data_IF_238119465966
#
_entry.id   IF_238119465966
#
_cell.length_a   1.000
_cell.length_b   1.000
_cell.length_c   1.000
_cell.angle_alpha   90.00
_cell.angle_beta   90.00
_cell.angle_gamma   90.00
#
_symmetry.space_group_name_H-M   'P 1'
#
loop_
_entity.id
_entity.type
_entity.pdbx_description
1 polymer ?
#
# COMPACT_ATOMS: atom_id res chain seq x y z
N UNK A 1 54.12 -45.85 6.57
CA UNK A 1 52.72 -45.90 5.87
C UNK A 1 51.28 -46.49 7.02
N UNK A 2 50.46 -45.53 6.91
CA UNK A 2 49.33 -45.68 7.38
C UNK A 2 48.17 -46.13 6.59
N UNK A 3 48.16 -47.64 7.38
CA UNK A 3 46.88 -48.37 7.08
C UNK A 3 45.57 -47.70 6.99
N UNK A 4 44.56 -48.18 5.50
CA UNK A 4 43.18 -47.81 5.82
C UNK A 4 42.16 -48.74 6.81
N UNK A 5 41.41 -48.27 7.50
CA UNK A 5 40.09 -49.25 7.70
C UNK A 5 39.52 -49.31 6.64
N UNK A 6 38.94 -50.63 6.74
CA UNK A 6 37.88 -51.43 5.99
C UNK A 6 36.73 -50.42 6.33
N UNK A 7 35.35 -50.63 5.41
CA UNK A 7 34.35 -50.28 5.88
C UNK A 7 33.62 -51.80 6.12
N UNK A 8 32.89 -51.35 7.46
CA UNK A 8 31.78 -52.10 7.97
C UNK A 8 30.09 -51.60 6.92
N UNK A 9 29.77 -53.12 6.50
CA UNK A 9 28.31 -52.65 6.66
C UNK A 9 27.31 -53.35 7.09
N UNK A 10 26.51 -52.73 7.72
CA UNK A 10 25.49 -52.57 8.46
C UNK A 10 24.23 -52.02 7.78
N UNK A 11 23.17 -52.97 7.61
CA UNK A 11 22.29 -52.21 7.34
C UNK A 11 21.32 -51.23 8.15
N UNK A 12 21.11 -50.56 8.41
CA UNK A 12 20.16 -49.84 8.41
C UNK A 12 18.01 -50.16 8.78
N UNK A 13 17.83 -50.43 9.72
CA UNK A 13 16.28 -50.87 9.77
C UNK A 13 15.34 -50.02 9.03
N UNK A 14 14.42 -50.34 8.51
CA UNK A 14 13.69 -49.41 7.75
C UNK A 14 12.38 -49.18 8.66
N UNK A 15 11.81 -47.92 8.24
CA UNK A 15 11.03 -47.30 9.08
C UNK A 15 9.34 -47.97 9.58
N UNK A 16 9.10 -48.49 10.54
CA UNK A 16 7.64 -49.22 10.08
C UNK A 16 6.80 -48.00 10.61
N UNK A 17 5.58 -48.01 9.78
CA UNK A 17 4.53 -47.11 9.64
C UNK A 17 3.44 -47.89 10.54
N UNK A 18 2.84 -46.98 11.27
CA UNK A 18 2.04 -47.00 12.12
C UNK A 18 0.53 -47.47 11.43
N UNK A 19 -0.11 -48.50 11.59
CA UNK A 19 -1.48 -49.07 10.83
C UNK A 19 -2.48 -47.69 11.54
N UNK A 20 -3.09 -47.45 10.50
CA UNK A 20 -4.27 -46.74 10.42
C UNK A 20 -5.23 -46.65 11.49
N UNK A 21 -5.28 -46.52 13.11
CA UNK A 21 -6.77 -46.56 14.08
C UNK A 21 -7.73 -45.73 13.40
N UNK A 22 -8.59 -46.96 12.86
CA UNK A 22 -10.34 -46.67 12.82
C UNK A 22 -11.00 -46.34 13.72
N UNK A 23 -11.16 -45.30 14.36
CA UNK A 23 -12.33 -45.33 15.53
C UNK A 23 -13.41 -44.66 14.97
N UNK A 24 -14.68 -45.06 15.11
CA UNK A 24 -15.96 -44.29 14.43
C UNK A 24 -16.60 -43.56 15.02
N UNK A 25 -16.82 -42.37 14.60
CA UNK A 25 -17.50 -40.76 14.88
C UNK A 25 -18.83 -41.58 15.11
N UNK A 26 -19.16 -40.91 16.54
CA UNK A 26 -21.00 -40.59 16.77
C UNK A 26 -21.43 -39.84 16.01
N UNK A 27 -22.75 -40.52 15.66
CA UNK A 27 -23.64 -39.51 14.83
C UNK A 27 -23.86 -38.58 15.72
N UNK A 28 -24.73 -37.51 14.53
CA UNK A 28 -24.97 -35.69 15.47
C UNK A 28 -26.62 -36.56 16.08
N UNK A 29 -26.72 -35.79 17.34
CA UNK A 29 -27.79 -35.60 17.93
C UNK A 29 -28.86 -34.72 17.15
N UNK A 30 -30.24 -34.92 16.23
CA UNK A 30 -30.78 -33.86 16.04
C UNK A 30 -31.82 -33.85 17.00
N UNK A 31 -31.71 -32.81 17.72
CA UNK A 31 -32.86 -32.21 18.50
C UNK A 31 -33.51 -30.84 17.96
N UNK A 32 -34.47 -30.53 17.63
CA UNK A 32 -35.26 -29.83 17.18
C UNK A 32 -35.56 -28.62 18.26
N UNK A 33 -35.00 -27.22 18.15
CA UNK A 33 -35.05 -26.13 18.73
C UNK A 33 -36.60 -25.82 18.13
N UNK A 34 -37.51 -25.61 19.16
CA UNK A 34 -38.80 -24.99 19.19
C UNK A 34 -38.78 -23.09 18.77
N UNK A 35 -39.09 -22.87 17.60
CA UNK A 35 -39.20 -21.66 16.65
C UNK A 35 -39.74 -20.73 17.63
N UNK A 36 -39.75 -19.07 17.42
CA UNK A 36 -39.27 -18.02 17.80
C UNK A 36 -40.63 -17.22 18.46
N UNK A 37 -41.03 -16.90 19.79
CA UNK A 37 -41.78 -16.18 20.34
C UNK A 37 -42.42 -14.51 19.94
N UNK A 38 -42.63 -14.26 19.36
CA UNK A 38 -43.03 -13.33 18.40
C UNK A 38 -43.73 -12.04 19.48
N UNK A 39 -43.21 -10.87 20.33
CA UNK A 39 -44.01 -10.26 20.57
C UNK A 39 -43.49 -8.43 19.99
N UNK A 40 -45.15 -7.92 19.54
CA UNK A 40 -44.63 -6.82 19.18
C UNK A 40 -46.28 -5.98 19.85
N UNK A 41 -46.01 -4.74 19.16
CA UNK A 41 -45.07 -3.66 19.20
C UNK A 41 -45.63 -2.77 20.70
N UNK A 42 -45.03 -1.42 21.12
CA UNK A 42 -45.66 -0.75 22.12
C UNK A 42 -44.65 0.54 21.53
N UNK A 43 -45.72 1.67 20.67
CA UNK A 43 -45.81 2.97 20.36
C UNK A 43 -46.14 4.25 21.08
N UNK A 44 -44.66 5.05 21.18
CA UNK A 44 -44.76 5.98 21.52
C UNK A 44 -45.70 6.99 22.79
N UNK A 45 -45.54 8.35 22.82
CA UNK A 45 -44.47 9.11 22.37
C UNK A 45 -43.34 10.21 22.84
N UNK A 46 -42.51 11.07 22.62
CA UNK A 46 -42.27 12.03 23.23
C UNK A 46 -40.94 12.32 24.16
N UNK A 47 -39.88 13.08 23.67
CA UNK A 47 -40.16 14.76 23.37
C UNK A 47 -38.66 14.99 22.98
N UNK A 48 -38.75 15.99 22.23
CA UNK A 48 -37.66 16.38 21.31
C UNK A 48 -36.43 17.15 22.30
N UNK A 49 -35.43 16.49 21.99
CA UNK A 49 -34.09 17.35 22.24
C UNK A 49 -32.95 16.84 20.91
N UNK A 50 -33.32 18.57 19.82
CA UNK A 50 -32.56 19.06 19.24
C UNK A 50 -31.70 19.95 19.78
N UNK A 51 -30.38 20.38 19.56
CA UNK A 51 -29.71 20.33 18.70
C UNK A 51 -28.60 19.59 19.24
N UNK A 52 -28.07 18.61 18.26
CA UNK A 52 -26.81 17.74 18.58
C UNK A 52 -26.06 19.23 17.55
N UNK A 53 -24.86 19.50 17.90
CA UNK A 53 -24.05 21.02 17.27
C UNK A 53 -23.47 19.78 15.95
N UNK A 54 -23.16 21.02 15.21
CA UNK A 54 -22.82 19.80 13.99
C UNK A 54 -21.12 19.78 14.33
N UNK A 55 -20.58 19.14 14.19
CA UNK A 55 -19.10 18.68 14.04
C UNK A 55 -18.19 20.02 13.86
N UNK A 56 -17.79 20.62 14.64
CA UNK A 56 -16.52 21.58 14.61
C UNK A 56 -16.12 20.93 13.05
N UNK A 57 -15.42 22.03 12.06
CA UNK A 57 -14.71 21.70 11.18
C UNK A 57 -13.22 21.06 11.65
N UNK A 58 -13.03 19.68 11.04
CA UNK A 58 -11.59 19.33 11.56
C UNK A 58 -10.61 20.55 11.13
N UNK A 59 -9.70 20.80 11.09
CA UNK A 59 -8.33 21.45 10.24
C UNK A 59 -8.55 20.85 9.62
N UNK A 60 -8.77 21.70 8.26
CA UNK A 60 -9.03 21.45 6.55
C UNK A 60 -7.55 22.06 6.55
N UNK A 61 -6.45 20.68 5.97
CA UNK A 61 -5.90 21.08 5.57
C UNK A 61 -6.04 22.11 4.46
N UNK A 62 -4.85 23.06 4.38
CA UNK A 62 -5.24 23.90 3.31
C UNK A 62 -3.90 24.26 2.88
N UNK A 63 -3.68 25.14 1.75
CA UNK A 63 -2.19 25.35 1.20
C UNK A 63 -2.51 26.80 1.09
N UNK A 64 -0.96 27.42 1.46
CA UNK A 64 -0.86 29.04 0.76
C UNK A 64 -1.39 29.34 -0.59
N UNK A 65 -1.38 30.53 -1.15
CA UNK A 65 -1.74 31.13 -2.22
C UNK A 65 -0.25 30.52 -3.14
N UNK A 66 -0.72 30.06 -4.35
CA UNK A 66 0.47 29.79 -5.27
C UNK A 66 1.01 28.23 -4.69
N UNK A 67 0.61 27.65 -4.32
CA UNK A 67 0.65 26.05 -4.02
C UNK A 67 -0.40 24.87 -4.26
N UNK A 68 -0.69 23.80 -4.38
CA UNK A 68 -1.45 22.59 -4.41
C UNK A 68 -1.55 21.82 -3.52
N UNK A 69 -2.84 21.61 -2.53
CA UNK A 69 -2.47 20.89 -2.13
C UNK A 69 -2.32 19.14 -3.12
N UNK A 70 -1.37 18.37 -2.30
CA UNK A 70 -0.98 17.09 -2.78
C UNK A 70 -0.90 16.29 -1.52
N UNK A 71 -1.96 15.33 -1.89
CA UNK A 71 -2.53 14.00 -1.27
C UNK A 71 -1.52 12.84 -1.52
N UNK A 72 -1.23 11.92 -0.69
CA UNK A 72 -0.95 10.33 -0.80
C UNK A 72 -2.17 9.37 0.25
N UNK A 73 -3.04 8.79 -0.44
CA UNK A 73 -3.33 8.01 0.40
C UNK A 73 -2.65 6.38 0.09
N UNK A 74 -2.27 5.95 1.42
CA UNK A 74 -1.71 4.77 0.91
C UNK A 74 -2.29 4.01 1.95
N UNK A 75 -2.57 2.71 1.50
CA UNK A 75 -2.75 1.79 2.26
C UNK A 75 -2.09 0.21 2.33
N UNK A 76 -1.51 0.10 2.94
CA UNK A 76 -0.36 -0.89 3.18
C UNK A 76 -1.07 -2.52 3.03
N UNK A 77 0.02 -3.14 2.83
CA UNK A 77 -0.03 -4.62 2.76
C UNK A 77 0.27 -5.17 3.85
N UNK A 78 0.45 -6.94 3.77
CA UNK A 78 0.92 -7.91 5.16
C UNK A 78 2.13 -7.06 5.50
N UNK A 79 2.96 -6.51 4.28
CA UNK A 79 4.48 -6.02 4.59
C UNK A 79 4.78 -4.70 4.88
N UNK A 80 4.53 -4.13 5.33
CA UNK A 80 4.35 -2.53 5.05
C UNK A 80 5.57 -1.76 5.20
N UNK A 81 6.68 -2.51 5.89
CA UNK A 81 8.06 -1.83 5.55
C UNK A 81 8.95 -1.99 4.97
N UNK A 82 8.40 -2.77 3.46
CA UNK A 82 8.84 -2.64 2.11
C UNK A 82 8.54 -1.62 1.28
N UNK A 83 7.47 -0.67 2.08
CA UNK A 83 6.97 0.51 0.93
C UNK A 83 7.53 1.81 1.93
N UNK A 84 8.09 2.36 0.00
CA UNK A 84 8.74 3.68 0.17
C UNK A 84 8.38 4.07 -0.53
N UNK A 85 8.44 5.61 -0.97
CA UNK A 85 7.88 6.21 -1.66
C UNK A 85 8.92 8.07 -2.05
N UNK A 86 9.06 8.80 -3.12
CA UNK A 86 9.41 9.88 -3.12
C UNK A 86 8.85 10.89 -3.82
N UNK A 87 8.06 11.93 -3.75
CA UNK A 87 8.09 12.71 -4.66
C UNK A 87 9.80 14.01 -5.24
N UNK A 88 9.62 13.94 -6.18
CA UNK A 88 10.56 15.44 -6.56
C UNK A 88 9.83 16.31 -7.74
N UNK A 89 10.11 17.09 -7.77
CA UNK A 89 9.94 18.17 -8.85
C UNK A 89 10.61 17.99 -9.78
N UNK A 90 10.48 18.48 -11.13
CA UNK A 90 11.29 18.04 -12.12
C UNK A 90 10.41 16.93 -13.15
N UNK A 91 11.18 17.70 -14.44
CA UNK A 91 10.13 16.70 -15.79
C UNK A 91 11.32 15.33 -15.66
N UNK A 92 12.50 15.09 -15.06
CA UNK A 92 13.48 13.97 -15.54
C UNK A 92 13.62 13.35 -13.30
N UNK A 93 13.70 12.29 -13.93
CA UNK A 93 13.40 11.44 -12.42
C UNK A 93 15.18 11.65 -11.71
N UNK A 94 16.42 11.88 -12.55
CA UNK A 94 17.86 11.89 -12.21
C UNK A 94 18.28 13.21 -12.29
N UNK A 95 17.53 14.69 -12.16
CA UNK A 95 17.79 15.55 -12.19
C UNK A 95 16.72 16.40 -11.55
N UNK A 96 15.85 16.10 -11.11
CA UNK A 96 14.23 16.56 -9.95
C UNK A 96 14.89 17.17 -8.70
N UNK A 97 14.62 17.74 -8.26
CA UNK A 97 14.59 18.47 -7.17
C UNK A 97 13.61 17.42 -6.03
N UNK A 98 14.00 16.65 -4.79
CA UNK A 98 13.48 15.98 -3.99
C UNK A 98 12.95 16.86 -3.10
N UNK A 99 10.78 16.46 -3.17
CA UNK A 99 10.27 17.51 -2.40
C UNK A 99 9.94 16.63 -1.15
N UNK A 100 9.82 15.31 -1.05
CA UNK A 100 9.91 14.56 0.06
C UNK A 100 9.92 13.20 -0.16
N UNK A 101 10.27 11.93 0.87
CA UNK A 101 9.95 10.76 0.68
C UNK A 101 9.69 10.19 2.08
N UNK A 102 9.67 8.79 1.49
CA UNK A 102 9.86 8.08 3.15
C UNK A 102 10.51 7.13 2.78
N UNK A 103 11.39 6.21 3.72
CA UNK A 103 12.43 5.50 3.45
C UNK A 103 11.70 3.88 4.16
N UNK A 104 12.38 3.08 3.47
CA UNK A 104 12.31 1.54 4.76
C UNK A 104 12.01 1.70 5.93
N UNK A 105 11.69 1.02 6.46
CA UNK A 105 10.92 0.27 7.76
C UNK A 105 11.14 2.13 8.66
N UNK A 106 10.90 2.80 8.47
CA UNK A 106 10.36 3.77 9.01
C UNK A 106 9.21 4.70 9.92
N UNK A 107 8.19 4.44 8.58
CA UNK A 107 7.11 5.38 8.72
C UNK A 107 6.13 4.42 9.21
N UNK A 108 6.05 2.95 7.98
CA UNK A 108 4.75 2.06 7.96
C UNK A 108 5.42 1.25 8.43
N UNK A 109 4.60 0.41 9.32
CA UNK A 109 4.65 -0.30 10.52
C UNK A 109 3.66 -1.47 10.67
N UNK A 110 2.56 -1.13 10.13
CA UNK A 110 1.18 -1.68 10.31
C UNK A 110 0.72 -2.20 9.37
N UNK A 111 0.32 -3.29 9.02
CA UNK A 111 -0.49 -4.22 8.10
C UNK A 111 -1.56 -3.89 7.88
N UNK A 112 -2.14 -3.59 6.28
CA UNK A 112 -3.33 -3.31 6.03
C UNK A 112 -4.25 -1.98 6.87
N UNK A 113 -2.85 -0.82 6.88
CA UNK A 113 -3.17 -0.03 7.99
C UNK A 113 -3.34 1.49 6.24
N UNK A 114 -4.16 2.23 6.51
CA UNK A 114 -4.06 3.53 5.78
C UNK A 114 -3.85 4.49 6.33
N UNK A 115 -2.61 4.91 5.87
CA UNK A 115 -1.81 6.50 5.78
C UNK A 115 -1.94 7.49 5.08
N UNK A 116 -1.90 8.88 5.52
CA UNK A 116 -2.69 10.18 4.41
C UNK A 116 -1.36 10.94 4.91
N UNK A 117 -0.72 11.24 3.72
CA UNK A 117 0.38 12.11 3.36
C UNK A 117 -0.10 13.55 2.93
N UNK A 118 -0.10 14.68 3.53
CA UNK A 118 -0.82 16.06 2.43
C UNK A 118 0.61 16.95 2.62
N UNK A 119 0.60 17.69 1.50
CA UNK A 119 1.62 18.34 1.23
C UNK A 119 1.57 19.35 0.75
N UNK A 120 2.07 20.90 0.98
CA UNK A 120 1.97 21.99 -0.33
C UNK A 120 3.06 21.85 -1.51
N UNK A 121 2.52 21.50 -2.69
CA UNK A 121 3.49 21.78 -3.70
C UNK A 121 3.38 22.80 -4.59
N UNK A 122 4.09 23.34 -5.11
CA UNK A 122 4.71 24.79 -6.37
C UNK A 122 3.34 24.52 -7.13
N UNK A 123 2.60 25.41 -7.43
CA UNK A 123 1.25 25.03 -8.50
C UNK A 123 2.24 25.74 -9.99
N UNK A 124 1.71 24.63 -11.02
CA UNK A 124 2.26 25.21 -12.49
C UNK A 124 3.57 24.52 -12.72
N UNK A 125 4.06 23.37 -11.84
CA UNK A 125 5.27 22.57 -11.66
C UNK A 125 5.15 21.24 -12.36
N UNK A 126 6.23 20.77 -12.67
CA UNK A 126 5.90 19.05 -12.86
C UNK A 126 6.41 18.56 -11.97
N UNK A 127 5.84 17.42 -11.54
CA UNK A 127 6.15 16.13 -10.04
C UNK A 127 6.59 14.99 -10.87
N UNK A 128 6.96 14.28 -10.19
CA UNK A 128 7.25 12.53 -10.21
C UNK A 128 7.52 12.27 -9.15
N UNK A 129 6.14 11.33 -8.89
CA UNK A 129 5.58 10.62 -7.66
C UNK A 129 6.64 9.14 -7.81
N UNK A 130 7.09 8.30 -7.31
CA UNK A 130 7.45 6.95 -7.24
C UNK A 130 7.72 6.09 -5.95
N UNK A 131 6.82 4.75 -5.89
CA UNK A 131 6.79 4.40 -4.68
C UNK A 131 7.30 3.04 -5.48
N UNK A 132 8.08 2.45 -4.46
CA UNK A 132 8.98 1.30 -4.29
C UNK A 132 8.51 0.31 -3.09
N UNK A 133 8.41 -1.02 -3.83
CA UNK A 133 8.42 -2.23 -3.05
C UNK A 133 10.20 -2.71 -2.98
N UNK A 134 10.16 -3.67 -1.99
CA UNK A 134 11.43 -3.89 -1.62
C UNK A 134 11.84 -5.48 -2.05
N UNK A 135 10.73 -6.05 -1.96
CA UNK A 135 10.56 -7.62 -2.32
C UNK A 135 10.01 -7.85 -3.85
N UNK A 136 9.67 -7.02 -4.21
CA UNK A 136 9.53 -6.98 -6.06
C UNK A 136 8.42 -7.52 -6.30
N UNK A 137 7.15 -7.48 -5.33
CA UNK A 137 6.03 -8.22 -5.53
C UNK A 137 4.72 -6.95 -5.45
N UNK A 138 5.47 -5.52 -4.97
CA UNK A 138 4.47 -4.82 -4.75
C UNK A 138 3.31 -4.51 -3.71
N UNK A 139 2.59 -3.56 -3.63
CA UNK A 139 1.50 -3.81 -2.49
C UNK A 139 0.44 -4.19 -2.53
N UNK A 140 0.05 -5.25 -3.44
CA UNK A 140 -0.75 -5.90 -4.15
C UNK A 140 -0.93 -7.18 -4.38
N UNK A 141 -1.61 -7.85 -3.89
CA UNK A 141 -2.73 -9.11 -4.00
C UNK A 141 -2.50 -10.11 -3.58
N UNK A 142 -1.83 -10.43 -3.75
CA UNK A 142 -1.12 -11.89 -2.75
C UNK A 142 -0.65 -12.02 -1.36
N UNK A 143 -0.45 -11.01 -0.98
CA UNK A 143 -0.14 -10.76 0.18
C UNK A 143 -0.57 -9.41 0.65
N UNK A 144 -1.50 -9.38 0.57
CA UNK A 144 -2.59 -8.23 1.07
C UNK A 144 -3.36 -7.29 -0.54
N UNK A 145 -4.29 -6.57 0.30
CA UNK A 145 -4.82 -5.64 -0.65
C UNK A 145 -4.10 -4.42 -0.33
N UNK A 146 -3.10 -3.77 -0.01
CA UNK A 146 -2.32 -2.68 -0.71
C UNK A 146 -2.37 -1.53 -1.44
N UNK A 147 -2.72 -0.57 -1.75
CA UNK A 147 -3.06 0.04 -2.93
C UNK A 147 -2.74 1.99 -2.55
N UNK A 148 -2.41 2.28 -3.29
CA UNK A 148 -2.39 4.15 -3.10
C UNK A 148 -2.99 4.72 -4.03
N UNK A 149 -3.72 5.99 -3.51
CA UNK A 149 -3.76 7.21 -4.26
C UNK A 149 -3.16 8.50 -4.25
N UNK A 150 -2.95 9.19 -5.54
CA UNK A 150 -2.94 10.55 -5.56
C UNK A 150 -3.60 11.55 -5.85
N UNK A 151 -3.50 12.42 -5.04
CA UNK A 151 -4.97 13.62 -5.54
C UNK A 151 -4.07 15.16 -5.39
N UNK A 152 -4.51 16.22 -6.38
CA UNK A 152 -4.18 17.50 -6.16
C UNK A 152 -5.66 18.25 -5.45
N UNK A 153 -5.18 18.82 -4.67
CA UNK A 153 -7.17 19.74 -3.72
C UNK A 153 -8.34 18.73 -3.91
N UNK A 154 -8.06 17.26 -3.56
CA UNK A 154 -8.79 16.12 -3.35
C UNK A 154 -9.45 15.56 -4.32
N UNK A 155 -8.65 15.75 -5.86
CA UNK A 155 -9.49 15.30 -6.88
C UNK A 155 -8.12 14.39 -7.13
N UNK A 156 -8.51 13.12 -7.14
CA UNK A 156 -7.59 11.67 -7.52
C UNK A 156 -7.07 11.97 -9.01
N UNK A 157 -6.00 12.05 -9.00
CA UNK A 157 -5.19 12.29 -10.51
C UNK A 157 -4.30 10.50 -10.59
N UNK A 158 -4.20 9.82 -9.70
CA UNK A 158 -4.06 8.65 -9.89
C UNK A 158 -4.55 6.83 -8.70
N UNK A 159 -4.22 5.80 -9.20
CA UNK A 159 -3.92 5.14 -8.43
C UNK A 159 -3.52 4.00 -8.47
N UNK A 160 -2.79 2.89 -7.89
CA UNK A 160 -1.76 2.46 -8.14
C UNK A 160 -1.99 1.04 -7.12
N UNK A 161 -0.86 0.38 -7.06
CA UNK A 161 -0.45 -0.60 -6.04
C UNK A 161 0.08 -2.01 -6.95
N UNK A 162 -0.42 -2.32 -7.86
CA UNK A 162 0.18 -3.77 -8.71
C UNK A 162 1.23 -3.61 -9.26
N UNK A 163 2.21 -2.77 -9.04
CA UNK A 163 3.57 -2.97 -10.04
C UNK A 163 4.49 -3.73 -9.11
N UNK A 164 5.54 -4.48 -9.64
CA UNK A 164 6.71 -5.23 -8.71
C UNK A 164 7.69 -4.59 -8.24
N UNK A 165 9.13 -3.98 -8.93
CA UNK A 165 9.51 -3.45 -7.89
C UNK A 165 9.33 -1.75 -7.51
N UNK A 166 9.01 -1.09 -8.37
CA UNK A 166 8.23 0.58 -8.65
C UNK A 166 7.40 0.74 -9.54
N UNK A 167 6.62 1.98 -9.31
CA UNK A 167 5.66 2.37 -10.10
C UNK A 167 6.09 3.50 -10.30
N UNK A 168 5.92 4.62 -11.36
CA UNK A 168 6.20 5.66 -11.30
C UNK A 168 4.79 6.93 -11.98
N UNK A 169 4.62 7.99 -11.56
CA UNK A 169 3.72 8.70 -11.75
C UNK A 169 4.21 9.62 -12.21
N UNK A 170 4.41 10.40 -13.23
CA UNK A 170 4.79 12.18 -13.77
C UNK A 170 3.30 12.97 -14.02
N UNK A 171 3.02 14.00 -13.08
CA UNK A 171 1.75 14.72 -13.30
C UNK A 171 2.01 16.60 -13.13
N UNK A 172 1.48 16.97 -13.63
CA UNK A 172 1.50 19.09 -13.46
C UNK A 172 0.85 19.04 -12.02
N UNK A 173 1.02 20.19 -11.48
CA UNK A 173 0.47 20.55 -10.12
C UNK A 173 -0.49 21.91 -10.77
N UNK A 174 -1.77 21.91 -11.55
CA UNK A 174 -2.40 23.04 -11.52
C UNK A 174 -3.65 22.79 -10.71
N UNK A 175 -4.20 24.15 -10.45
CA UNK A 175 -5.39 24.68 -9.00
C UNK A 175 -6.76 23.91 -9.93
N UNK A 176 -6.92 24.57 -10.75
CA UNK A 176 -7.77 24.98 -11.82
C UNK A 176 -8.52 23.20 -12.38
N UNK A 177 -8.41 22.65 -11.77
CA UNK A 177 -9.20 21.04 -11.81
C UNK A 177 -10.88 21.15 -11.40
N UNK A 178 -11.59 22.41 -12.10
CA UNK A 178 -12.58 22.74 -11.95
C UNK A 178 -13.34 21.81 -13.11
N UNK A 179 -13.71 21.44 -13.00
CA UNK A 179 -15.02 20.49 -13.48
C UNK A 179 -15.78 21.19 -14.27
N UNK A 180 -15.44 21.19 -15.62
CA UNK A 180 -16.21 22.22 -17.03
C UNK A 180 -16.20 20.98 -18.18
N UNK A 181 -17.20 19.91 -18.01
CA UNK A 181 -18.04 19.66 -19.14
C UNK A 181 -16.88 19.22 -20.68
N UNK A 182 -15.95 18.11 -20.68
CA UNK A 182 -15.58 17.19 -21.32
C UNK A 182 -13.82 17.61 -21.80
N UNK A 183 -13.08 16.46 -22.34
CA UNK A 183 -11.45 16.71 -21.99
C UNK A 183 -10.77 17.49 -21.95
N UNK A 184 -9.95 18.07 -21.38
CA UNK A 184 -8.25 18.17 -21.37
C UNK A 184 -7.91 16.76 -21.00
N UNK A 185 -7.60 15.93 -21.90
CA UNK A 185 -6.88 14.63 -21.00
C UNK A 185 -5.46 14.90 -20.21
N UNK A 186 -5.82 14.73 -18.73
CA UNK A 186 -4.79 14.41 -17.99
C UNK A 186 -3.47 13.46 -18.75
N UNK A 187 -2.62 14.28 -18.90
CA UNK A 187 -1.60 13.27 -19.54
C UNK A 187 -0.50 12.66 -18.11
N UNK A 188 -1.57 11.68 -17.34
CA UNK A 188 -1.00 11.66 -16.14
C UNK A 188 -0.51 10.05 -17.55
N UNK A 189 0.82 10.38 -17.60
CA UNK A 189 2.01 9.77 -17.86
C UNK A 189 2.19 8.37 -16.66
N UNK A 190 1.55 7.81 -16.77
CA UNK A 190 2.14 6.34 -15.87
C UNK A 190 2.89 5.73 -17.07
N UNK A 191 4.31 5.01 -16.31
CA UNK A 191 5.02 4.22 -17.19
C UNK A 191 4.07 2.92 -17.23
N UNK A 192 4.29 2.02 -18.17
CA UNK A 192 3.79 0.89 -18.28
C UNK A 192 3.81 -0.12 -17.38
N UNK A 193 2.91 -0.27 -16.99
CA UNK A 193 2.94 -1.78 -15.79
C UNK A 193 3.23 -2.89 -16.81
N UNK A 194 4.83 -3.07 -15.79
CA UNK A 194 5.71 -4.78 -16.60
C UNK A 194 5.75 -4.22 -17.99
N UNK A 195 7.14 -3.35 -17.70
CA UNK A 195 8.12 -4.19 -18.96
C UNK A 195 9.79 -4.02 -18.78
N UNK A 196 9.96 -5.09 -18.26
CA UNK A 196 11.70 -5.26 -18.47
C UNK A 196 12.18 -4.37 -19.24
N UNK A 197 12.54 -3.54 -18.90
CA UNK A 197 13.48 -2.42 -19.80
C UNK A 197 14.50 -2.19 -18.65
N UNK A 198 15.87 -3.10 -18.64
CA UNK A 198 17.13 -2.86 -18.22
C UNK A 198 17.12 -1.97 -17.43
N UNK A 199 17.25 -1.46 -15.93
CA UNK A 199 18.09 -1.51 -15.18
C UNK A 199 19.28 -2.08 -15.01
N UNK A 200 20.56 -1.00 -15.56
CA UNK A 200 21.87 -1.12 -14.81
C UNK A 200 22.57 0.34 -14.87
N UNK A 201 22.16 1.48 -14.83
CA UNK A 201 22.81 2.58 -14.65
C UNK A 201 22.54 3.86 -13.58
N UNK A 202 20.48 3.87 -13.55
CA UNK A 202 20.61 4.97 -12.52
C UNK A 202 20.20 3.95 -11.40
N UNK A 203 19.71 2.90 -11.29
CA UNK A 203 19.55 1.93 -10.02
C UNK A 203 20.53 1.88 -8.81
N UNK A 204 21.27 2.07 -9.34
CA UNK A 204 22.85 1.81 -8.63
C UNK A 204 24.03 2.50 -8.41
N UNK A 205 23.79 3.84 -8.80
CA UNK A 205 23.98 5.18 -8.12
C UNK A 205 23.29 5.35 -6.63
N UNK A 206 21.75 5.54 -6.72
CA UNK A 206 21.00 6.15 -5.66
C UNK A 206 21.74 5.16 -4.64
N UNK A 207 21.58 3.56 -4.97
CA UNK A 207 21.98 2.91 -3.65
C UNK A 207 23.55 2.87 -3.21
N UNK A 208 24.20 3.65 -4.06
CA UNK A 208 26.08 3.91 -3.55
C UNK A 208 25.61 5.42 -3.21
N UNK A 209 24.70 6.51 -3.16
CA UNK A 209 24.54 7.88 -2.32
C UNK A 209 23.98 7.46 -0.95
N UNK A 210 22.82 6.57 -1.67
CA UNK A 210 22.43 6.12 0.28
C UNK A 210 23.54 5.62 1.37
N UNK A 211 24.67 5.04 0.94
CA UNK A 211 25.66 4.36 1.75
C UNK A 211 26.87 5.38 2.23
N UNK A 212 26.61 6.87 1.27
CA UNK A 212 27.67 7.81 1.98
C UNK A 212 27.57 8.32 3.57
N UNK A 213 28.54 8.30 4.42
CA UNK A 213 28.08 8.87 5.31
C UNK A 213 27.87 10.48 5.32
N UNK A 214 26.44 10.87 5.95
CA UNK A 214 26.20 12.50 6.00
C UNK A 214 27.40 13.13 7.12
N UNK A 215 28.00 14.27 6.38
CA UNK A 215 29.07 14.68 7.38
C UNK A 215 28.48 16.03 7.65
#
# INVERSE_FOLDING_TARGET
APQTPAPTSDPTPAPQTPAPTSAPTPAPTSAPTPAPQTTAPTSAPSSALTPSASPSPSPSFSCPDGQVGFTLTLTTDDYPEETRWVLKQGNQWSTGTMIASVDYLTTYTKPQATYIENLCIEENKTFMFRIFDKVRDGICCNHGKGEYSLALNDQEIHRGGEFNRKEQTKFEAISSYSNTNAPPGIKVVTEPKGGNLDSTNEDEEEELLSKLPHN
#
